data_IF_601080356492
#
_entry.id   IF_601080356492
#
_cell.length_a   1.000
_cell.length_b   1.000
_cell.length_c   1.000
_cell.angle_alpha   90.00
_cell.angle_beta   90.00
_cell.angle_gamma   90.00
#
_symmetry.space_group_name_H-M   'P 1'
#
loop_
_entity.id
_entity.type
_entity.pdbx_description
1 polymer ?
#
# COMPACT_ATOMS: atom_id res chain seq x y z
N UNK A 1 45.31 -71.56 16.19
CA UNK A 1 45.40 -70.27 15.51
C UNK A 1 44.18 -69.47 15.02
N UNK A 2 43.72 -68.91 15.85
CA UNK A 2 41.87 -68.29 15.24
C UNK A 2 42.14 -67.07 15.26
N UNK A 3 41.77 -66.53 14.36
CA UNK A 3 42.19 -65.11 13.30
C UNK A 3 40.30 -64.38 13.65
N UNK A 4 40.88 -63.69 14.41
CA UNK A 4 39.74 -62.23 14.97
C UNK A 4 39.76 -61.41 13.43
N UNK A 5 38.20 -60.89 12.87
CA UNK A 5 38.55 -60.30 11.74
C UNK A 5 37.65 -58.80 12.27
N UNK A 6 38.32 -57.46 12.26
CA UNK A 6 37.90 -56.60 13.03
C UNK A 6 36.21 -56.41 12.46
N UNK A 7 35.25 -55.91 13.05
CA UNK A 7 34.36 -55.23 12.57
C UNK A 7 34.42 -53.76 12.66
N UNK A 8 34.17 -53.17 10.79
CA UNK A 8 34.00 -52.12 10.60
C UNK A 8 32.67 -51.45 11.18
N UNK A 9 32.78 -50.57 12.13
CA UNK A 9 31.44 -49.84 12.42
C UNK A 9 31.35 -48.64 11.20
N UNK A 10 30.15 -49.18 10.58
CA UNK A 10 29.76 -48.17 9.65
C UNK A 10 28.78 -46.31 9.80
N UNK A 11 29.53 -45.43 10.77
CA UNK A 11 28.88 -44.35 11.45
C UNK A 11 27.79 -43.70 10.07
N UNK A 12 26.85 -43.84 10.26
CA UNK A 12 25.71 -43.14 9.28
C UNK A 12 25.76 -41.56 9.86
N UNK A 13 26.36 -40.79 9.35
CA UNK A 13 26.24 -39.10 9.85
C UNK A 13 24.59 -38.57 9.20
N UNK A 14 23.81 -38.71 9.77
CA UNK A 14 22.57 -38.32 9.64
C UNK A 14 22.85 -36.81 9.48
N UNK A 15 22.92 -35.98 8.29
CA UNK A 15 23.07 -34.83 7.74
C UNK A 15 21.52 -34.62 8.49
N UNK A 16 21.12 -33.67 9.30
CA UNK A 16 20.03 -32.91 9.51
C UNK A 16 20.50 -31.62 8.89
N UNK A 17 18.84 -31.74 7.29
CA UNK A 17 18.94 -30.19 6.66
C UNK A 17 18.35 -29.19 7.59
N UNK A 18 19.68 -28.51 8.01
CA UNK A 18 18.43 -27.14 8.75
C UNK A 18 18.08 -26.46 7.93
N UNK A 19 17.02 -26.06 7.52
CA UNK A 19 16.38 -25.36 6.30
C UNK A 19 16.11 -24.14 7.28
N UNK A 20 16.87 -23.22 7.15
CA UNK A 20 16.58 -22.01 7.72
C UNK A 20 14.94 -21.74 7.33
N UNK A 21 14.42 -20.74 9.01
CA UNK A 21 13.45 -20.24 8.05
C UNK A 21 13.48 -19.05 7.16
N UNK A 22 12.76 -19.42 5.89
CA UNK A 22 12.90 -18.37 4.55
C UNK A 22 11.66 -16.85 5.17
N UNK A 23 12.24 -16.03 6.12
CA UNK A 23 11.51 -14.81 6.12
C UNK A 23 11.12 -14.75 4.87
N UNK A 24 10.00 -14.76 4.68
CA UNK A 24 9.57 -13.63 3.69
C UNK A 24 9.76 -12.29 3.78
N UNK A 25 10.87 -11.59 3.08
CA UNK A 25 10.88 -10.29 3.13
C UNK A 25 10.59 -9.19 2.10
N UNK A 26 9.58 -8.60 2.51
CA UNK A 26 9.25 -7.60 1.85
C UNK A 26 10.21 -6.81 0.86
N UNK A 27 9.65 -6.49 -0.63
CA UNK A 27 10.14 -6.33 -1.56
C UNK A 27 10.47 -4.67 -1.33
N UNK A 28 9.79 -3.80 -0.80
CA UNK A 28 9.57 -2.80 -0.44
C UNK A 28 8.99 -2.26 1.10
N UNK A 29 9.24 -1.15 1.69
CA UNK A 29 9.12 -1.05 2.50
C UNK A 29 8.92 0.38 3.44
N UNK A 30 8.20 1.42 3.96
CA UNK A 30 8.10 2.67 4.43
C UNK A 30 9.51 2.75 5.05
N UNK A 31 10.36 1.81 5.75
CA UNK A 31 11.44 1.66 6.34
C UNK A 31 12.31 2.90 6.33
N UNK A 32 13.02 3.90 7.01
CA UNK A 32 13.55 5.03 6.34
C UNK A 32 13.10 5.78 5.40
N UNK A 33 12.04 6.20 5.03
CA UNK A 33 11.21 7.01 4.23
C UNK A 33 10.93 7.99 5.38
N UNK A 34 11.19 9.29 4.90
CA UNK A 34 10.06 10.59 5.52
C UNK A 34 8.74 10.65 5.36
N UNK A 35 8.52 11.47 6.44
CA UNK A 35 7.12 11.30 6.89
C UNK A 35 6.99 12.72 5.59
N UNK A 36 5.40 12.52 5.17
CA UNK A 36 4.87 13.81 4.69
C UNK A 36 4.36 14.62 5.55
N UNK A 37 4.51 15.75 4.74
CA UNK A 37 3.77 16.63 5.57
C UNK A 37 2.24 17.49 4.95
N UNK A 38 1.73 16.51 3.96
CA UNK A 38 0.68 16.73 3.57
C UNK A 38 0.28 15.29 2.87
N UNK A 39 -0.96 15.30 2.47
CA UNK A 39 -1.44 14.71 1.75
C UNK A 39 -2.53 15.02 0.30
N UNK A 40 -2.49 15.43 -0.61
CA UNK A 40 -2.28 15.91 -1.95
C UNK A 40 -2.90 14.73 -2.60
N UNK A 41 -4.80 15.07 -2.56
CA UNK A 41 -5.44 14.28 -3.86
C UNK A 41 -6.11 14.91 -4.59
N UNK A 42 -6.25 14.81 -6.20
CA UNK A 42 -6.78 15.05 -6.78
C UNK A 42 -7.54 13.82 -7.70
N UNK A 43 -8.99 15.01 -7.92
CA UNK A 43 -9.71 13.65 -7.83
C UNK A 43 -10.06 14.15 -9.71
N UNK A 44 -10.18 13.52 -10.36
CA UNK A 44 -10.23 13.51 -11.92
C UNK A 44 -11.40 12.55 -13.08
N UNK A 45 -12.20 13.18 -12.98
CA UNK A 45 -13.56 13.08 -13.66
C UNK A 45 -13.25 12.04 -15.00
N UNK A 46 -13.92 10.47 -15.06
CA UNK A 46 -13.06 9.79 -16.18
C UNK A 46 -13.53 10.81 -17.69
N UNK A 47 -14.09 11.68 -17.59
CA UNK A 47 -14.95 12.07 -18.93
C UNK A 47 -13.88 12.81 -19.54
N UNK A 48 -12.69 13.47 -18.34
CA UNK A 48 -12.28 14.60 -18.33
C UNK A 48 -10.68 14.29 -18.80
N UNK A 49 -10.50 14.12 -20.24
CA UNK A 49 -8.56 13.20 -20.52
C UNK A 49 -7.98 14.75 -20.64
N UNK A 50 -8.59 15.71 -20.85
CA UNK A 50 -7.91 17.27 -20.57
C UNK A 50 -7.00 17.07 -19.06
N UNK A 51 -7.93 17.01 -18.79
CA UNK A 51 -8.04 17.29 -16.99
C UNK A 51 -6.74 16.61 -16.56
N UNK A 52 -6.66 14.99 -17.16
CA UNK A 52 -5.68 14.16 -16.88
C UNK A 52 -4.24 14.65 -17.51
N UNK A 53 -4.43 15.09 -18.43
CA UNK A 53 -3.15 15.84 -19.61
C UNK A 53 -2.49 17.52 -19.12
N UNK A 54 -3.47 17.75 -17.97
CA UNK A 54 -2.77 19.10 -17.57
C UNK A 54 -2.11 19.25 -16.43
N UNK A 55 -0.71 19.95 -16.87
CA UNK A 55 0.24 19.62 -15.98
C UNK A 55 0.41 20.95 -15.09
N UNK A 56 -1.06 21.33 -14.88
CA UNK A 56 -0.60 22.97 -14.04
C UNK A 56 -1.61 22.45 -12.89
N UNK A 57 -1.30 21.41 -12.54
CA UNK A 57 -1.97 21.40 -10.50
C UNK A 57 -0.68 21.09 -9.43
N UNK A 58 -0.74 22.59 -9.08
CA UNK A 58 0.12 22.66 -7.59
C UNK A 58 -0.29 22.02 -6.76
N UNK A 59 1.02 20.91 -6.64
CA UNK A 59 1.16 20.87 -5.09
C UNK A 59 1.92 21.39 -4.27
N UNK A 60 1.10 20.95 -2.81
CA UNK A 60 1.62 21.81 -1.88
C UNK A 60 2.83 21.63 -1.16
N UNK A 61 3.81 21.50 -2.19
CA UNK A 61 5.00 21.67 -1.77
C UNK A 61 5.79 20.38 -1.80
N UNK A 62 7.56 20.20 -2.21
CA UNK A 62 8.08 18.98 -2.38
C UNK A 62 7.67 17.72 -1.26
N UNK A 63 7.49 17.98 -0.32
CA UNK A 63 6.95 16.99 1.17
C UNK A 63 6.25 16.10 1.60
N UNK A 64 4.94 16.90 -0.05
CA UNK A 64 3.77 16.41 -0.18
C UNK A 64 3.45 15.23 -1.00
N UNK A 65 2.85 14.16 -0.42
CA UNK A 65 2.14 12.86 -0.73
C UNK A 65 1.21 13.09 -1.77
N UNK A 66 1.44 13.28 -3.49
CA UNK A 66 0.39 13.22 -4.34
C UNK A 66 -0.07 12.42 -4.86
N UNK A 67 -1.20 12.50 -4.80
CA UNK A 67 -2.42 11.13 -5.27
C UNK A 67 -3.41 11.78 -6.15
N UNK A 68 -3.34 10.99 -7.20
CA UNK A 68 -4.09 10.82 -8.60
C UNK A 68 -5.24 9.95 -8.56
N UNK A 69 -6.68 10.59 -8.59
CA UNK A 69 -7.93 9.25 -8.63
C UNK A 69 -8.55 9.64 -9.98
N UNK A 70 -9.00 8.53 -10.70
CA UNK A 70 -9.86 8.78 -11.41
C UNK A 70 -11.21 8.19 -11.05
N UNK A 71 -12.08 9.22 -11.05
CA UNK A 71 -13.59 8.70 -10.40
C UNK A 71 -14.54 8.40 -12.19
N UNK A 72 -15.31 7.03 -11.77
CA UNK A 72 -16.27 6.96 -12.65
C UNK A 72 -17.33 8.05 -13.03
N UNK A 73 -17.79 7.84 -13.62
CA UNK A 73 -19.05 8.41 -14.17
C UNK A 73 -19.79 7.77 -14.82
N UNK A 74 -21.12 8.37 -15.37
CA UNK A 74 -22.44 7.81 -15.95
C UNK A 74 -21.91 7.36 -17.45
N UNK A 75 -20.89 7.91 -18.03
CA UNK A 75 -20.27 7.61 -19.21
C UNK A 75 -20.09 5.40 -19.29
N UNK A 76 -19.65 5.32 -17.89
CA UNK A 76 -19.04 4.03 -17.72
C UNK A 76 -17.97 3.53 -18.55
N UNK A 77 -17.64 2.46 -18.87
CA UNK A 77 -16.49 2.13 -20.12
C UNK A 77 -16.20 2.90 -21.18
N UNK A 78 -17.45 3.63 -21.77
CA UNK A 78 -17.04 5.17 -22.77
C UNK A 78 -16.13 6.06 -22.24
N UNK A 79 -16.22 6.35 -21.36
CA UNK A 79 -15.26 7.59 -20.20
C UNK A 79 -13.58 7.24 -21.51
N UNK A 80 -13.07 8.42 -21.50
CA UNK A 80 -11.77 8.35 -22.06
C UNK A 80 -10.90 7.73 -21.02
N UNK A 81 -10.87 7.66 -20.03
CA UNK A 81 -10.50 7.44 -18.79
C UNK A 81 -11.20 6.17 -17.86
N UNK A 82 -12.34 5.75 -18.44
CA UNK A 82 -12.70 4.22 -18.16
C UNK A 82 -11.58 3.29 -17.72
N UNK A 83 -10.69 2.99 -18.30
CA UNK A 83 -9.81 2.08 -17.36
C UNK A 83 -8.97 2.34 -16.44
N UNK A 84 -8.75 3.40 -15.87
CA UNK A 84 -8.06 3.79 -14.63
C UNK A 84 -8.96 4.27 -13.53
N UNK A 85 -10.63 4.08 -13.85
CA UNK A 85 -11.19 5.10 -12.87
C UNK A 85 -11.89 3.81 -11.70
N UNK A 86 -11.67 3.72 -10.51
CA UNK A 86 -12.15 3.13 -9.56
C UNK A 86 -13.14 3.63 -8.73
N UNK A 87 -14.23 2.59 -8.39
CA UNK A 87 -15.06 3.11 -7.47
C UNK A 87 -14.32 3.17 -6.00
N UNK A 88 -13.10 3.19 -5.51
CA UNK A 88 -12.43 3.45 -4.78
C UNK A 88 -12.39 5.22 -4.64
N UNK A 89 -12.31 5.74 -5.88
CA UNK A 89 -12.49 7.13 -5.56
C UNK A 89 -13.38 7.83 -5.22
N UNK A 90 -14.92 7.14 -5.29
CA UNK A 90 -15.81 7.53 -4.70
C UNK A 90 -15.96 7.30 -3.52
N UNK A 91 -15.62 6.41 -3.25
CA UNK A 91 -15.89 5.74 -1.48
C UNK A 91 -14.49 6.65 -0.93
N UNK A 92 -13.40 7.27 -1.28
CA UNK A 92 -12.46 8.01 -1.03
C UNK A 92 -13.25 9.58 -1.01
N UNK A 93 -14.07 10.31 -1.46
CA UNK A 93 -14.75 11.24 -1.88
C UNK A 93 -15.87 11.26 -0.40
N UNK A 94 -16.78 10.13 -0.70
CA UNK A 94 -17.18 10.34 0.15
C UNK A 94 -17.13 10.54 1.78
N UNK A 95 -16.07 9.51 2.24
CA UNK A 95 -15.32 9.36 3.33
C UNK A 95 -14.65 11.18 3.63
N UNK A 96 -14.48 12.28 2.92
CA UNK A 96 -14.30 13.22 3.05
C UNK A 96 -15.24 14.22 2.99
N UNK A 97 -16.82 13.88 2.62
CA UNK A 97 -17.38 14.54 2.54
C UNK A 97 -17.40 15.60 1.30
N UNK A 98 -17.49 14.80 -0.10
CA UNK A 98 -17.27 15.47 -1.03
C UNK A 98 -18.21 14.66 -2.09
N UNK A 99 -18.72 15.73 -3.17
CA UNK A 99 -19.11 15.05 -4.70
C UNK A 99 -18.17 14.62 -5.35
N UNK A 100 -18.89 13.83 -6.39
CA UNK A 100 -18.03 13.47 -7.63
C UNK A 100 -18.18 14.90 -8.55
N UNK A 101 -16.72 15.03 -8.89
CA UNK A 101 -16.29 16.44 -9.51
C UNK A 101 -17.30 16.17 -10.83
N UNK A 102 -17.39 16.92 -11.45
CA UNK A 102 -17.96 17.36 -12.90
C UNK A 102 -16.66 17.02 -14.01
N UNK A 103 -15.34 17.70 -13.72
CA UNK A 103 -14.18 17.89 -14.11
C UNK A 103 -12.69 17.53 -13.17
N UNK A 104 -12.42 18.17 -11.87
CA UNK A 104 -11.53 18.05 -11.11
C UNK A 104 -11.94 18.53 -9.73
N UNK A 105 -12.08 18.04 -8.97
CA UNK A 105 -11.38 18.88 -7.12
C UNK A 105 -10.08 18.09 -6.63
N UNK A 106 -9.75 19.21 -5.73
CA UNK A 106 -8.57 18.81 -4.52
C UNK A 106 -8.99 19.12 -3.33
N UNK A 107 -8.38 17.76 -2.60
CA UNK A 107 -8.23 17.80 -1.35
C UNK A 107 -7.22 18.15 -0.64
N UNK A 108 -6.37 18.36 0.46
CA UNK A 108 -5.63 18.77 0.98
C UNK A 108 -5.81 18.22 2.00
N UNK A 109 -4.94 17.61 3.17
CA UNK A 109 -4.76 16.88 4.52
C UNK A 109 -3.63 17.24 4.95
N UNK A 110 -3.48 18.19 5.85
CA UNK A 110 -2.40 18.39 6.59
C UNK A 110 -1.66 16.85 7.40
N UNK A 111 -0.82 16.42 7.21
CA UNK A 111 -0.13 15.68 8.25
C UNK A 111 0.42 16.16 9.67
N UNK A 112 -0.32 16.42 10.70
CA UNK A 112 -0.07 17.27 11.61
C UNK A 112 0.87 16.41 12.33
N UNK A 113 1.69 17.01 12.56
CA UNK A 113 3.12 16.65 13.22
C UNK A 113 3.21 15.77 14.62
N UNK A 114 2.12 15.51 14.84
CA UNK A 114 2.16 14.78 16.13
C UNK A 114 3.12 13.68 16.40
N UNK A 115 3.95 13.77 17.56
CA UNK A 115 5.49 13.32 17.63
C UNK A 115 4.86 11.39 18.12
N UNK A 116 5.44 10.74 16.92
CA UNK A 116 5.23 9.41 17.39
C UNK A 116 4.16 8.42 16.94
N UNK A 117 3.52 8.71 16.59
CA UNK A 117 2.90 7.27 15.47
C UNK A 117 3.54 6.65 14.61
N UNK A 118 3.92 5.69 15.35
CA UNK A 118 4.30 4.41 14.06
C UNK A 118 3.85 4.06 13.08
N UNK A 119 3.22 4.00 11.83
CA UNK A 119 3.36 3.66 10.38
C UNK A 119 4.42 2.74 9.89
N UNK A 120 3.94 1.50 9.88
CA UNK A 120 4.95 0.92 8.51
C UNK A 120 4.11 0.30 7.53
N UNK A 121 4.03 0.65 6.43
CA UNK A 121 3.62 0.13 5.51
C UNK A 121 5.23 -0.89 4.76
N UNK A 122 4.56 -2.12 3.79
CA UNK A 122 5.53 -2.76 3.28
C UNK A 122 5.03 -3.54 2.27
N UNK A 123 5.44 -3.75 0.97
CA UNK A 123 4.50 -5.12 -0.36
C UNK A 123 5.79 -5.83 -0.58
N UNK A 124 5.06 -7.07 -1.24
CA UNK A 124 5.89 -8.32 -1.90
C UNK A 124 6.20 -7.91 -3.24
N UNK A 125 6.72 -8.94 -4.12
CA UNK A 125 6.80 -9.10 -5.11
C UNK A 125 4.70 -9.34 -5.69
N UNK A 126 4.66 -8.63 -7.15
CA UNK A 126 3.38 -8.96 -7.65
C UNK A 126 3.62 -11.07 -8.15
N UNK A 127 2.60 -11.40 -7.81
CA UNK A 127 2.11 -12.71 -8.41
C UNK A 127 0.39 -13.17 -8.54
N UNK A 128 0.72 -13.50 -9.35
CA UNK A 128 -0.67 -13.95 -9.81
C UNK A 128 -1.71 -13.22 -10.03
N UNK A 129 -1.30 -11.71 -10.32
CA UNK A 129 -2.57 -10.25 -10.22
C UNK A 129 -2.82 -10.16 -9.03
N UNK A 130 -2.19 -10.46 -8.04
CA UNK A 130 -2.04 -9.71 -6.26
C UNK A 130 -0.64 -8.92 -5.96
N UNK A 131 -0.63 -8.32 -5.45
CA UNK A 131 0.19 -7.58 -4.33
C UNK A 131 0.10 -7.86 -3.21
N UNK A 132 0.83 -8.91 -2.53
CA UNK A 132 0.72 -8.97 -1.11
C UNK A 132 1.71 -7.50 0.02
N UNK A 133 0.68 -7.22 0.35
CA UNK A 133 0.38 -5.71 0.93
C UNK A 133 0.23 -6.45 3.06
N UNK A 134 1.27 -5.36 3.12
CA UNK A 134 1.07 -4.90 4.62
C UNK A 134 1.10 -3.47 5.29
N UNK A 135 0.33 -3.61 6.35
CA UNK A 135 0.60 -2.51 7.45
C UNK A 135 0.56 -2.74 8.48
N UNK A 136 1.41 -1.92 9.12
CA UNK A 136 1.97 -1.87 11.03
C UNK A 136 1.20 -0.45 11.44
N UNK A 137 0.81 -0.40 12.69
CA UNK A 137 0.68 0.90 13.49
C UNK A 137 0.93 0.32 14.80
N UNK A 138 1.45 1.32 15.35
CA UNK A 138 1.26 1.91 16.73
C UNK A 138 1.08 3.08 17.65
N UNK A 139 0.20 3.66 18.06
CA UNK A 139 0.28 5.24 18.21
C UNK A 139 0.89 5.20 19.74
N UNK A 140 1.42 6.35 19.41
CA UNK A 140 2.26 7.07 20.36
C UNK A 140 1.99 7.21 22.16
N UNK A 141 0.91 7.07 22.05
CA UNK A 141 -0.37 7.25 23.40
C UNK A 141 -1.66 6.28 22.90
N UNK A 142 -1.80 5.21 23.63
CA UNK A 142 -3.00 4.45 23.02
C UNK A 142 -3.72 4.65 24.39
N UNK A 143 -5.33 4.78 24.10
CA UNK A 143 -6.27 4.69 24.74
C UNK A 143 -7.01 3.67 24.94
N UNK A 144 -7.87 2.59 25.77
CA UNK A 144 -8.55 1.76 25.53
C UNK A 144 -9.56 1.88 24.50
N UNK A 145 -9.84 2.95 24.44
CA UNK A 145 -11.59 3.96 23.88
C UNK A 145 -10.94 3.95 22.57
N UNK A 146 -10.04 3.86 22.07
CA UNK A 146 -9.19 4.61 20.64
C UNK A 146 -9.64 3.39 19.15
N UNK A 147 -10.16 3.79 18.40
CA UNK A 147 -10.46 3.01 17.49
C UNK A 147 -9.85 3.78 15.91
N UNK A 148 -9.19 3.11 15.23
CA UNK A 148 -8.11 3.75 14.37
C UNK A 148 -8.90 3.53 13.23
N UNK A 149 -8.99 4.14 12.24
CA UNK A 149 -9.15 4.10 10.68
C UNK A 149 -8.15 3.92 9.39
N UNK A 150 -8.02 3.30 8.61
CA UNK A 150 -6.75 3.13 7.95
C UNK A 150 -7.06 3.23 6.42
N UNK A 151 -6.51 3.68 5.61
CA UNK A 151 -6.63 3.01 4.10
C UNK A 151 -5.20 2.86 3.70
N UNK A 152 -4.80 1.70 3.29
CA UNK A 152 -3.61 1.35 2.37
C UNK A 152 -4.31 1.42 0.79
N UNK A 153 -3.64 1.60 0.17
CA UNK A 153 -3.67 2.36 -1.06
C UNK A 153 -2.40 1.44 -1.81
N UNK A 154 -3.13 1.13 -3.09
CA UNK A 154 -2.34 0.85 -4.32
C UNK A 154 -2.33 1.52 -5.60
N UNK A 155 -0.69 2.10 -5.44
CA UNK A 155 -0.82 3.08 -6.05
C UNK A 155 0.82 2.85 -7.53
N UNK A 156 -0.06 3.54 -8.59
CA UNK A 156 0.68 2.98 -9.51
C UNK A 156 1.72 4.71 -10.53
N UNK A 157 3.10 4.24 -10.48
CA UNK A 157 4.08 5.52 -10.76
C UNK A 157 3.70 5.55 -12.51
N UNK A 158 2.59 6.36 -13.06
CA UNK A 158 2.78 6.77 -14.27
C UNK A 158 3.82 8.00 -14.76
N UNK A 159 5.18 7.84 -15.49
CA UNK A 159 6.11 8.14 -15.56
C UNK A 159 5.45 9.50 -16.65
N UNK A 160 6.45 10.61 -16.31
CA UNK A 160 5.92 11.87 -17.42
C UNK A 160 5.79 11.35 -19.18
N UNK A 161 5.40 11.76 -20.11
CA UNK A 161 5.22 11.72 -21.28
C UNK A 161 4.48 10.23 -21.75
N UNK A 162 3.97 9.86 -20.28
CA UNK A 162 3.36 8.07 -20.54
C UNK A 162 1.86 7.82 -20.43
N UNK A 163 0.90 7.37 -20.63
CA UNK A 163 -0.18 7.49 -20.39
C UNK A 163 -1.44 8.70 -20.46
N UNK A 164 -0.72 9.87 -22.12
CA UNK A 164 -1.81 10.75 -22.10
C UNK A 164 -1.25 12.21 -21.18
N UNK A 165 -0.24 11.99 -19.80
CA UNK A 165 0.46 12.80 -19.48
C UNK A 165 1.73 13.25 -19.24
N UNK A 166 1.64 14.57 -19.64
CA UNK A 166 2.98 15.00 -19.88
C UNK A 166 3.91 14.94 -18.27
N UNK A 167 3.55 15.13 -17.00
CA UNK A 167 4.14 15.48 -15.76
C UNK A 167 3.95 13.53 -14.93
N UNK A 168 4.81 13.53 -14.06
CA UNK A 168 4.90 12.05 -13.42
C UNK A 168 3.48 11.87 -12.75
N UNK A 169 2.66 10.87 -12.50
CA UNK A 169 1.54 11.10 -11.60
C UNK A 169 1.75 9.79 -10.77
N UNK A 170 0.63 10.04 -9.57
CA UNK A 170 0.52 8.99 -8.62
C UNK A 170 -0.30 8.02 -8.58
N UNK A 171 -0.75 7.14 -9.55
CA UNK A 171 -2.40 7.24 -9.82
C UNK A 171 -2.69 6.01 -8.72
N UNK A 172 -3.88 5.92 -8.22
CA UNK A 172 -4.58 4.99 -7.19
C UNK A 172 -5.04 4.41 -7.72
N UNK A 173 -4.96 2.58 -8.21
CA UNK A 173 -5.60 2.15 -8.36
C UNK A 173 -6.46 1.26 -7.66
N UNK A 174 -6.14 0.96 -6.66
CA UNK A 174 -6.75 0.34 -5.60
C UNK A 174 -6.82 0.56 -4.16
N UNK A 175 -7.66 0.34 -3.73
CA UNK A 175 -7.49 0.82 -1.45
C UNK A 175 -8.77 -0.14 -1.32
N UNK A 176 -7.72 -0.85 -0.07
CA UNK A 176 -8.41 -1.69 1.34
C UNK A 176 -8.46 -0.49 2.54
N UNK A 177 -9.52 -0.55 2.67
CA UNK A 177 -9.64 0.30 3.74
C UNK A 177 -10.31 -0.41 5.48
N UNK A 178 -10.37 -0.34 6.49
CA UNK A 178 -10.26 -0.68 7.39
C UNK A 178 -10.04 -0.03 9.21
N UNK A 179 -10.49 -0.88 10.08
CA UNK A 179 -10.93 -0.26 11.11
C UNK A 179 -10.17 -1.35 12.40
N UNK A 180 -9.46 -0.51 12.97
CA UNK A 180 -8.73 -0.98 14.06
C UNK A 180 -9.02 -0.66 15.40
N UNK A 181 -9.67 -1.46 16.58
CA UNK A 181 -9.99 -1.20 17.61
C UNK A 181 -9.02 -2.59 18.46
N UNK A 182 -9.79 -2.25 19.98
CA UNK A 182 -9.39 -3.06 20.89
C UNK A 182 -9.50 -4.61 20.19
N UNK A 183 -10.17 -5.28 19.87
CA UNK A 183 -10.50 -6.68 19.46
C UNK A 183 -9.54 -6.94 18.67
N UNK A 184 -8.76 -6.03 17.37
CA UNK A 184 -7.70 -6.46 16.66
C UNK A 184 -6.23 -6.27 17.05
N UNK A 185 -6.43 -5.77 18.53
CA UNK A 185 -4.92 -5.29 18.56
C UNK A 185 -4.30 -6.73 18.76
N UNK A 186 -2.66 -6.65 18.61
CA UNK A 186 -1.79 -7.84 18.92
C UNK A 186 -1.43 -8.10 20.01
N UNK A 187 -1.59 -9.65 20.54
CA UNK A 187 -1.07 -9.65 21.98
C UNK A 187 0.08 -9.38 22.17
N UNK A 188 0.17 -8.94 23.92
CA UNK A 188 1.07 -8.51 24.36
C UNK A 188 2.95 -9.16 23.86
N UNK A 189 2.61 -10.14 23.55
CA UNK A 189 3.80 -11.56 23.42
C UNK A 189 4.21 -10.51 21.72
N UNK A 190 3.21 -10.50 20.75
CA UNK A 190 3.56 -10.12 19.20
C UNK A 190 3.96 -8.58 19.19
N UNK A 191 3.34 -7.70 20.02
CA UNK A 191 3.73 -6.33 20.06
C UNK A 191 4.92 -6.32 20.53
N UNK A 192 5.69 -7.33 21.28
CA UNK A 192 6.78 -7.12 22.19
C UNK A 192 7.95 -6.97 20.77
N UNK A 193 7.05 -8.88 20.03
CA UNK A 193 8.56 -8.92 19.08
C UNK A 193 8.50 -8.16 17.89
N UNK A 194 7.40 -7.93 17.24
CA UNK A 194 6.88 -6.59 15.75
C UNK A 194 6.83 -5.22 16.48
N UNK A 195 7.13 -5.11 17.77
CA UNK A 195 6.62 -3.58 18.17
C UNK A 195 6.14 -2.61 17.26
N UNK A 196 4.89 -3.33 17.39
CA UNK A 196 3.55 -2.70 16.99
C UNK A 196 2.40 -3.30 17.71
N UNK A 197 1.08 -2.32 17.62
CA UNK A 197 -0.16 -2.58 18.09
C UNK A 197 -1.13 -3.24 17.22
N UNK A 198 -0.84 -3.11 16.23
CA UNK A 198 -2.00 -3.72 15.49
C UNK A 198 -1.31 -3.97 13.81
N UNK A 199 -1.47 -4.85 13.36
CA UNK A 199 -1.10 -5.25 11.95
C UNK A 199 -2.21 -5.81 11.18
N UNK A 200 -1.88 -5.52 9.52
CA UNK A 200 -2.71 -6.25 8.98
C UNK A 200 -1.45 -6.43 7.31
N UNK A 201 -2.23 -7.98 7.24
CA UNK A 201 -1.22 -8.26 5.81
C UNK A 201 -3.03 -8.95 4.88
N UNK A 202 -2.46 -8.05 3.51
CA UNK A 202 -3.88 -8.63 2.93
C UNK A 202 -2.99 -9.05 1.22
N UNK A 203 -3.48 -9.65 0.51
CA UNK A 203 -3.32 -9.65 -0.97
C UNK A 203 -4.17 -8.19 -1.43
N UNK A 204 -3.83 -7.34 -2.02
CA UNK A 204 -4.51 -6.31 -2.83
C UNK A 204 -4.33 -6.70 -4.41
N UNK A 205 -5.46 -7.05 -4.95
CA UNK A 205 -5.53 -7.40 -6.23
C UNK A 205 -4.93 -6.19 -7.05
N UNK A 206 -4.33 -6.49 -8.26
CA UNK A 206 -3.65 -5.88 -9.42
C UNK A 206 -4.87 -5.27 -10.35
N UNK A 207 -5.02 -4.38 -10.82
CA UNK A 207 -6.28 -3.97 -11.33
C UNK A 207 -6.14 -4.60 -12.93
N UNK A 208 -6.66 -4.48 -14.13
CA UNK A 208 -6.29 -4.88 -15.69
C UNK A 208 -5.93 -3.49 -15.97
N UNK A 209 -5.07 -3.72 -16.70
CA UNK A 209 -3.60 -2.71 -17.41
C UNK A 209 -3.32 -2.00 -16.84
N UNK A 210 -3.06 -2.11 -15.20
CA UNK A 210 -1.73 -1.65 -14.15
C UNK A 210 -0.64 -2.26 -14.03
N UNK A 211 0.61 -1.85 -14.49
CA UNK A 211 1.59 -2.04 -14.82
C UNK A 211 2.54 -2.49 -13.36
N UNK A 212 2.89 -3.74 -13.23
CA UNK A 212 3.05 -4.23 -11.83
C UNK A 212 4.18 -4.14 -11.42
N UNK A 213 5.30 -3.61 -12.38
CA UNK A 213 6.74 -3.08 -12.24
C UNK A 213 6.55 -1.28 -11.10
N UNK A 214 5.40 -0.72 -11.76
CA UNK A 214 5.17 0.51 -11.48
C UNK A 214 4.59 0.67 -9.76
N UNK A 215 4.10 -0.27 -9.54
CA UNK A 215 3.32 -0.38 -8.03
C UNK A 215 3.94 -0.33 -7.11
N UNK A 216 3.42 0.16 -5.80
CA UNK A 216 3.87 0.88 -4.56
C UNK A 216 3.03 0.99 -3.70
#
# INVERSE_FOLDING_TARGET
>A
MVRIQPLALAAVALATCYVPPVAAQASCSSDGVPRPTAVFERFISADCEACWADPATPAPGPSALVLDWIVPTALGDEAPLAAAATNDALLRLQALGRAAPGTTDVAVLAVEGAPAHRVRVAHGLPLNDYLGTGIAFKPHRASPADTWQYHLLLVESVPAGTEGTPVERNLVRNMLQGTWDKRHQLSKAEQTRTRFAWMENRPMRIPEGAKAEHLH
#
